data_IF_290981899292
#
_entry.id   IF_290981899292
#
_cell.length_a   1.000
_cell.length_b   1.000
_cell.length_c   1.000
_cell.angle_alpha   90.00
_cell.angle_beta   90.00
_cell.angle_gamma   90.00
#
_symmetry.space_group_name_H-M   'P 1'
#
loop_
_entity.id
_entity.type
_entity.pdbx_description
1 polymer ?
#
# COMPACT_ATOMS: atom_id res chain seq x y z
N UNK A 1 8.39 -2.26 2.38
CA UNK A 1 8.72 -0.33 2.68
C UNK A 1 8.42 -0.11 4.47
N UNK A 2 9.01 0.86 4.64
CA UNK A 2 9.02 1.60 6.07
C UNK A 2 7.40 2.98 5.29
N UNK A 3 7.18 3.71 6.58
CA UNK A 3 6.15 4.12 6.57
C UNK A 3 6.51 6.26 5.99
N UNK A 4 7.73 6.08 6.64
CA UNK A 4 8.62 7.62 6.31
C UNK A 4 8.79 7.63 4.46
N UNK A 5 9.64 6.42 4.02
CA UNK A 5 9.62 6.64 2.68
C UNK A 5 8.32 6.67 2.04
N UNK A 6 7.44 6.36 2.71
CA UNK A 6 5.74 6.49 1.72
C UNK A 6 4.98 7.57 2.00
N UNK A 7 5.95 8.61 2.86
CA UNK A 7 4.83 9.72 3.11
C UNK A 7 6.07 10.70 2.25
N UNK A 8 6.85 10.75 1.68
CA UNK A 8 7.88 11.35 0.67
C UNK A 8 7.46 10.86 -0.76
N UNK A 9 6.65 10.56 -0.81
CA UNK A 9 5.58 9.68 -2.14
C UNK A 9 5.01 10.86 -2.61
N UNK A 10 4.46 11.08 -3.70
CA UNK A 10 3.27 12.26 -4.56
C UNK A 10 2.11 11.10 -4.24
N UNK A 11 0.90 11.65 -3.92
CA UNK A 11 -0.32 10.84 -4.31
C UNK A 11 -0.52 10.10 -5.09
N UNK A 12 0.14 10.44 -6.55
CA UNK A 12 -0.03 9.53 -7.76
C UNK A 12 0.54 8.66 -7.61
N UNK A 13 2.07 8.54 -7.20
CA UNK A 13 2.90 7.34 -7.24
C UNK A 13 2.30 6.23 -5.93
N UNK A 14 1.90 7.19 -4.62
CA UNK A 14 1.23 6.16 -3.49
C UNK A 14 0.40 5.39 -4.76
N UNK A 15 -0.91 6.06 -5.27
CA UNK A 15 -1.78 5.54 -5.74
C UNK A 15 -1.41 4.47 -6.97
N UNK A 16 -0.54 4.84 -7.95
CA UNK A 16 0.25 3.66 -8.70
C UNK A 16 1.14 2.28 -7.66
N UNK A 17 1.30 2.80 -6.89
CA UNK A 17 2.23 2.01 -5.87
C UNK A 17 1.20 0.76 -5.50
N UNK A 18 -0.21 1.50 -4.90
CA UNK A 18 -1.42 0.66 -4.18
C UNK A 18 -1.68 -0.15 -5.22
N UNK A 19 -1.48 -0.06 -6.81
CA UNK A 19 -2.52 -0.51 -7.92
C UNK A 19 -0.94 -1.95 -7.80
N UNK A 20 -0.40 -1.76 -8.37
CA UNK A 20 0.91 -2.43 -8.21
C UNK A 20 0.60 -3.62 -7.59
N UNK A 21 0.94 -3.34 -6.09
CA UNK A 21 0.79 -3.86 -4.80
C UNK A 21 -0.29 -5.09 -4.65
N UNK A 22 -1.91 -4.68 -5.20
CA UNK A 22 -3.38 -4.86 -5.57
C UNK A 22 -2.84 -6.77 -6.58
N UNK A 23 -2.78 -5.97 -7.37
CA UNK A 23 -2.32 -7.16 -8.77
C UNK A 23 -1.49 -8.14 -8.23
N UNK A 24 -0.30 -7.69 -7.68
CA UNK A 24 0.77 -8.92 -7.11
C UNK A 24 0.51 -9.76 -6.05
N UNK A 25 -0.76 -9.24 -5.10
CA UNK A 25 -1.32 -9.90 -3.71
C UNK A 25 -2.46 -11.02 -4.54
N UNK A 26 -3.10 -10.50 -6.19
CA UNK A 26 -3.47 -11.29 -6.44
C UNK A 26 -3.35 -12.13 -7.39
N UNK A 27 -2.18 -12.25 -8.08
CA UNK A 27 -1.16 -12.99 -8.30
C UNK A 27 -0.43 -13.92 -7.19
N UNK A 28 0.12 -13.51 -6.39
CA UNK A 28 0.27 -14.33 -5.06
C UNK A 28 -0.68 -14.78 -4.40
N UNK A 29 -2.08 -15.14 -4.77
CA UNK A 29 -2.88 -15.81 -4.23
C UNK A 29 -3.58 -16.87 -5.12
N UNK A 30 -3.70 -16.68 -6.58
CA UNK A 30 -3.60 -17.33 -7.52
C UNK A 30 -2.78 -18.51 -7.81
N UNK A 31 -1.50 -18.43 -7.17
CA UNK A 31 -0.40 -19.45 -7.60
C UNK A 31 0.12 -20.44 -6.82
N UNK A 32 -1.07 -20.88 -5.61
CA UNK A 32 -1.21 -21.69 -4.77
C UNK A 32 0.62 -21.59 -4.25
N UNK A 33 1.17 -21.08 -4.28
CA UNK A 33 2.77 -20.66 -3.60
C UNK A 33 2.83 -20.22 -1.89
N UNK A 34 2.99 -21.38 -1.26
CA UNK A 34 3.16 -21.02 0.22
C UNK A 34 4.35 -19.88 0.55
N UNK A 35 4.10 -18.60 -0.02
CA UNK A 35 5.08 -17.54 0.52
C UNK A 35 4.34 -16.39 1.69
N UNK A 36 3.65 -16.78 2.28
CA UNK A 36 2.58 -15.92 3.37
C UNK A 36 3.95 -15.14 3.97
N UNK A 37 4.87 -15.24 3.89
CA UNK A 37 6.03 -14.00 4.35
C UNK A 37 5.88 -12.64 3.55
N UNK A 38 6.02 -12.75 1.79
CA UNK A 38 5.81 -11.62 0.94
C UNK A 38 4.41 -11.62 1.01
N UNK A 39 3.55 -12.30 1.09
CA UNK A 39 1.89 -11.71 1.46
C UNK A 39 1.66 -11.19 2.23
N UNK A 40 2.51 -11.26 3.54
CA UNK A 40 2.43 -10.58 4.70
C UNK A 40 2.91 -8.71 4.37
N UNK A 41 3.95 -8.68 4.39
CA UNK A 41 4.38 -7.43 3.58
C UNK A 41 3.72 -7.02 2.57
N UNK A 42 3.31 -7.45 1.80
CA UNK A 42 2.62 -6.38 0.29
C UNK A 42 1.16 -6.09 0.88
N UNK A 43 0.17 -6.90 1.82
CA UNK A 43 -1.05 -6.69 2.99
C UNK A 43 -0.48 -5.26 3.78
N UNK A 44 0.94 -5.38 4.29
CA UNK A 44 1.22 -4.18 5.34
C UNK A 44 1.72 -3.37 4.80
N UNK A 45 2.15 -2.96 3.51
CA UNK A 45 2.59 -2.00 2.76
C UNK A 45 1.05 -1.07 2.55
N UNK A 46 0.50 -2.26 1.60
CA UNK A 46 -1.08 -1.92 1.38
C UNK A 46 -1.82 -0.77 2.14
N UNK A 47 -1.77 -1.68 3.68
CA UNK A 47 -2.38 -1.01 4.87
C UNK A 47 -1.68 0.25 5.58
N UNK A 48 -0.42 0.27 5.26
CA UNK A 48 0.32 2.04 5.49
C UNK A 48 -0.06 3.24 4.38
N UNK A 49 -0.34 2.43 3.13
CA UNK A 49 -0.31 3.63 1.88
C UNK A 49 -1.92 4.17 2.36
N UNK A 50 -2.80 2.94 2.43
CA UNK A 50 -4.05 3.08 2.80
C UNK A 50 -4.28 4.31 4.14
N UNK A 51 -3.51 3.87 4.80
CA UNK A 51 -3.54 5.34 6.11
C UNK A 51 -2.82 6.65 6.11
N UNK A 52 -2.19 6.65 5.06
CA UNK A 52 -1.59 7.74 4.47
C UNK A 52 -2.38 8.65 3.80
N UNK A 53 -3.24 7.88 2.86
CA UNK A 53 -4.35 8.85 2.07
C UNK A 53 -5.30 9.60 2.87
N UNK A 54 -5.81 8.03 3.78
CA UNK A 54 -6.94 8.35 4.73
C UNK A 54 -6.46 9.70 6.01
N UNK A 55 -5.17 9.81 6.35
CA UNK A 55 -4.52 11.02 6.79
C UNK A 55 -4.55 12.30 5.96
N UNK A 56 -3.93 12.40 5.01
CA UNK A 56 -3.77 13.52 4.60
C UNK A 56 -5.44 13.97 3.69
N UNK A 57 -6.49 13.05 3.80
CA UNK A 57 -7.40 13.29 3.36
C UNK A 57 -8.60 14.05 4.52
N UNK A 58 -7.40 13.55 5.88
CA UNK A 58 -8.39 14.42 7.13
C UNK A 58 -8.02 15.94 7.30
N UNK A 59 -6.40 16.05 6.56
CA UNK A 59 -6.13 17.00 6.75
C UNK A 59 -6.56 18.35 6.21
N UNK A 60 -7.44 17.38 4.58
CA UNK A 60 -8.22 18.71 4.02
C UNK A 60 -9.71 19.04 4.46
N UNK A 61 -10.17 18.10 5.70
CA UNK A 61 -11.34 18.55 5.65
C UNK A 61 -11.39 19.16 7.29
N UNK A 62 -10.46 19.69 7.73
CA UNK A 62 -10.05 20.40 8.83
C UNK A 62 -9.59 22.24 8.53
N UNK A 63 -9.31 22.10 7.59
CA UNK A 63 -9.00 23.63 7.21
C UNK A 63 -10.23 24.07 6.54
#
# INVERSE_FOLDING_TARGET
>A
MKAKKLRELSKTDLDKKLKELKVELIKSRTSNQTTGTKTKEIKKIIARILTINKSNKKELKTK
#
